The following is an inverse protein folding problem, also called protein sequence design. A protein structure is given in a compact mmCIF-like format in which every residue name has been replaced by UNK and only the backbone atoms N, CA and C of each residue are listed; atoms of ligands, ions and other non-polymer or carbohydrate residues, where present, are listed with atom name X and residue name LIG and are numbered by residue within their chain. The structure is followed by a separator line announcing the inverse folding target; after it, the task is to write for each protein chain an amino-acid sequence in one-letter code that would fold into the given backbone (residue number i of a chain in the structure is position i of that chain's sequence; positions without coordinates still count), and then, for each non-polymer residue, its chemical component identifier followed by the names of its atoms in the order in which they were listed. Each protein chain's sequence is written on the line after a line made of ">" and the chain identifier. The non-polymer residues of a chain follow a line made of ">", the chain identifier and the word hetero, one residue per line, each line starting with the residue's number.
data_IF_803020796319
#
_entry.id   IF_803020796319
#
_cell.length_a   1.000
_cell.length_b   1.000
_cell.length_c   1.000
_cell.angle_alpha   90.00
_cell.angle_beta   90.00
_cell.angle_gamma   90.00
#
_symmetry.space_group_name_H-M   'P 1'
#
loop_
_entity.id
_entity.type
_entity.pdbx_description
1 polymer ?
#
# COMPACT_ATOMS: atom_id res chain seq x y z
N UNK A 1 15.13 -3.71 7.20
CA UNK A 1 14.34 -3.72 5.46
C UNK A 1 15.76 -3.62 4.42
N UNK A 2 16.78 -3.09 5.39
CA UNK A 2 17.43 -3.26 4.36
C UNK A 2 18.41 -4.74 3.33
N UNK A 3 18.06 -5.99 3.73
CA UNK A 3 18.16 -6.71 2.95
C UNK A 3 16.71 -7.57 2.17
N UNK A 4 15.46 -6.56 2.67
CA UNK A 4 14.49 -7.36 2.05
C UNK A 4 14.05 -7.42 0.68
N UNK A 5 13.77 -8.55 -0.30
CA UNK A 5 13.71 -8.21 -1.46
C UNK A 5 12.56 -8.22 -1.82
N UNK A 6 11.32 -8.15 -0.94
CA UNK A 6 10.08 -7.48 -1.15
C UNK A 6 9.28 -6.81 0.28
N UNK A 7 8.51 -5.70 -0.21
CA UNK A 7 7.67 -5.06 1.06
C UNK A 7 6.50 -5.28 0.68
N UNK A 8 5.58 -5.75 1.59
CA UNK A 8 3.86 -5.78 1.46
C UNK A 8 3.66 -4.74 2.45
N UNK A 9 3.08 -3.58 2.45
CA UNK A 9 2.69 -2.61 3.63
C UNK A 9 1.22 -1.72 3.45
N UNK A 10 0.49 -1.84 4.18
CA UNK A 10 -0.29 -0.76 4.36
C UNK A 10 0.19 0.50 4.06
N UNK A 11 -0.16 1.96 3.46
CA UNK A 11 0.00 3.03 3.68
C UNK A 11 0.13 3.25 4.90
N UNK A 12 1.60 4.07 5.28
CA UNK A 12 1.79 5.08 6.34
C UNK A 12 3.07 5.13 6.98
N UNK A 13 3.55 5.49 7.73
CA UNK A 13 5.23 5.86 8.67
C UNK A 13 5.81 4.88 8.34
N UNK A 14 5.93 3.77 8.01
CA UNK A 14 6.39 2.37 8.23
C UNK A 14 7.20 2.14 7.04
N UNK A 15 6.51 2.94 6.05
CA UNK A 15 6.96 2.71 4.88
C UNK A 15 8.27 3.73 4.32
N UNK A 16 8.61 5.02 5.33
CA UNK A 16 9.95 5.58 5.26
C UNK A 16 11.21 5.27 5.06
N UNK A 17 10.69 3.66 6.08
CA UNK A 17 12.16 2.81 6.14
C UNK A 17 12.79 2.04 4.57
N UNK A 18 11.22 2.12 3.68
CA UNK A 18 12.16 1.87 2.29
C UNK A 18 12.92 2.29 1.63
N UNK A 19 13.70 3.69 2.16
CA UNK A 19 14.39 4.68 2.13
C UNK A 19 16.42 3.58 1.78
N UNK A 20 16.40 2.60 2.80
CA UNK A 20 16.95 2.16 2.79
C UNK A 20 17.05 0.41 2.57
N UNK A 21 16.31 0.61 1.48
CA UNK A 21 16.51 -1.04 0.41
C UNK A 21 17.11 -0.83 -0.40
N UNK A 22 17.83 -1.52 -0.87
CA UNK A 22 18.16 -1.98 -2.14
C UNK A 22 17.64 -1.19 -3.34
N UNK A 23 18.60 -0.67 -4.10
CA UNK A 23 17.25 -0.81 -5.82
C UNK A 23 16.99 -2.11 -6.22
N UNK A 24 16.20 -2.02 -6.98
CA UNK A 24 15.47 -3.22 -7.79
C UNK A 24 14.18 -3.81 -6.17
N UNK A 25 14.25 -3.82 -5.27
CA UNK A 25 13.92 -3.97 -4.63
C UNK A 25 11.94 -3.85 -4.59
N UNK A 26 10.76 -4.89 -4.34
CA UNK A 26 9.71 -4.56 -4.87
C UNK A 26 9.19 -4.10 -3.58
N UNK A 27 7.80 -3.14 -3.94
CA UNK A 27 7.38 -2.29 -3.33
C UNK A 27 5.73 -2.24 -3.19
N UNK A 28 5.11 -2.96 -2.44
CA UNK A 28 3.35 -2.99 -2.50
C UNK A 28 2.76 -2.69 -1.39
N UNK A 29 2.07 -1.14 -1.90
CA UNK A 29 1.50 -0.56 -1.28
C UNK A 29 0.09 -0.70 -1.00
N UNK A 30 -0.62 -0.76 0.19
CA UNK A 30 -1.74 -1.08 0.58
C UNK A 30 -2.56 0.34 0.79
N UNK A 31 -3.39 1.25 -0.07
CA UNK A 31 -4.19 1.61 0.63
C UNK A 31 -5.81 1.87 0.86
N UNK A 32 -6.05 2.60 1.92
CA UNK A 32 -7.39 3.32 1.96
C UNK A 32 -8.12 3.67 0.58
N UNK A 33 -9.13 3.32 -0.60
CA UNK A 33 -10.00 3.61 -1.41
C UNK A 33 -10.22 5.36 -0.83
N UNK A 34 -10.25 5.40 0.04
CA UNK A 34 -10.48 7.27 0.71
C UNK A 34 -9.50 7.66 0.97
N UNK A 35 -8.07 7.37 1.00
CA UNK A 35 -7.52 7.89 1.62
C UNK A 35 -5.42 7.76 0.90
N UNK A 36 -5.53 8.04 -0.69
CA UNK A 36 -4.33 7.86 -1.52
C UNK A 36 -3.31 9.06 -1.61
N UNK A 37 -2.12 8.83 -0.74
CA UNK A 37 -1.19 9.83 -0.92
C UNK A 37 0.02 9.16 -1.08
N UNK A 38 0.45 9.96 -1.96
CA UNK A 38 1.61 9.34 -3.06
C UNK A 38 3.13 9.36 -2.55
N UNK A 39 3.53 9.66 -1.28
CA UNK A 39 4.66 9.94 -1.01
C UNK A 39 5.84 8.41 -1.27
N UNK A 40 5.28 7.57 -0.94
CA UNK A 40 5.91 6.02 -1.31
C UNK A 40 6.18 6.06 -2.38
N UNK A 41 5.15 6.64 -3.61
CA UNK A 41 5.78 6.11 -4.64
C UNK A 41 6.78 6.78 -4.99
N UNK A 42 6.47 8.14 -4.80
CA UNK A 42 8.00 9.35 -5.12
C UNK A 42 9.21 9.00 -4.66
N UNK A 43 9.03 8.70 -3.01
CA UNK A 43 10.42 7.65 -2.48
C UNK A 43 10.99 6.70 -3.31
N UNK A 44 9.99 5.57 -3.60
CA UNK A 44 10.48 4.34 -4.27
C UNK A 44 11.08 4.94 -5.65
N UNK A 45 10.60 6.11 -6.67
CA UNK A 45 11.29 6.38 -7.72
C UNK A 45 12.51 7.20 -7.64
N UNK A 46 13.02 7.50 -6.46
CA UNK A 46 13.99 8.59 -5.96
C UNK A 46 15.41 7.60 -5.74
N UNK A 47 14.80 6.44 -4.85
CA UNK A 47 15.85 4.88 -4.51
C UNK A 47 15.65 4.35 -5.12
N UNK A 48 15.34 3.87 -6.63
CA UNK A 48 14.66 3.18 -7.84
C UNK A 48 14.33 1.66 -7.16
N UNK A 49 13.58 1.94 -6.52
CA UNK A 49 12.60 0.88 -5.88
C UNK A 49 11.45 0.68 -7.03
N UNK A 50 11.26 -1.02 -6.98
CA UNK A 50 10.08 -1.22 -7.97
C UNK A 50 8.36 -1.25 -7.14
N UNK A 51 7.98 -0.01 -7.53
CA UNK A 51 6.25 0.12 -7.30
C UNK A 51 5.10 -0.31 -7.42
N UNK A 52 4.50 -0.79 -6.51
CA UNK A 52 3.08 -1.15 -7.02
C UNK A 52 2.03 -1.08 -5.36
N UNK A 53 0.85 -0.67 -5.92
CA UNK A 53 -0.05 -0.61 -4.97
C UNK A 53 -1.23 -1.66 -5.21
N UNK A 54 -2.03 -1.07 -4.49
CA UNK A 54 -3.38 -2.10 -3.96
C UNK A 54 -4.70 -1.46 -3.63
N UNK A 55 -5.83 -0.99 -4.04
CA UNK A 55 -6.69 -0.24 -3.56
C UNK A 55 -7.05 -1.43 -2.85
N UNK A 56 -7.37 -1.19 -1.16
CA UNK A 56 -8.77 -2.00 -0.68
C UNK A 56 -9.83 -1.30 -0.31
N UNK A 57 -11.07 -2.42 0.47
CA UNK A 57 -11.92 -2.10 -0.27
C UNK A 57 -12.68 -1.01 0.53
N UNK A 58 -13.37 -0.25 0.03
CA UNK A 58 -14.86 0.49 0.97
C UNK A 58 -16.01 -0.38 1.93
N UNK A 59 -16.18 -0.05 2.86
CA UNK A 59 -17.52 -0.64 3.56
C UNK A 59 -18.94 -0.36 2.93
N UNK A 60 -20.18 -0.99 1.91
CA UNK A 60 -21.08 -0.70 1.68
C UNK A 60 -21.85 0.08 2.51
N UNK A 61 -22.65 0.84 1.79
CA UNK A 61 -23.49 2.08 2.81
C UNK A 61 -22.83 3.44 3.34
N UNK A 62 -22.71 4.52 2.09
CA UNK A 62 -22.33 6.08 2.70
C UNK A 62 -22.05 6.61 4.02
N UNK A 63 -23.91 6.75 4.12
CA UNK A 63 -23.98 7.26 5.85
C UNK A 63 -23.38 6.66 6.89
N UNK A 64 -23.62 4.99 6.91
CA UNK A 64 -22.71 4.38 8.09
C UNK A 64 -21.51 4.54 7.50
N UNK A 65 -20.45 4.20 6.67
CA UNK A 65 -19.15 4.57 6.40
C UNK A 65 -18.71 6.26 6.93
N UNK A 66 -19.50 6.97 6.77
CA UNK A 66 -19.75 8.49 7.25
C UNK A 66 -19.30 8.21 8.91
N UNK A 67 -20.23 7.81 9.48
CA UNK A 67 -20.23 7.63 10.72
C UNK A 67 -19.33 6.73 11.48
N UNK A 68 -19.18 5.85 11.02
CA UNK A 68 -17.59 4.94 11.28
C UNK A 68 -16.47 5.86 11.12
N UNK A 69 -16.25 5.97 10.30
CA UNK A 69 -14.69 6.73 9.88
C UNK A 69 -15.21 8.65 9.31
N UNK A 70 -15.27 9.06 10.20
CA UNK A 70 -15.93 10.23 10.01
C UNK A 70 -14.62 10.93 9.87
N UNK A 71 -12.94 10.36 9.04
CA UNK A 71 -11.93 10.79 8.65
C UNK A 71 -11.09 9.64 7.87
N UNK A 72 -10.83 9.59 6.62
CA UNK A 72 -10.29 8.86 5.68
C UNK A 72 -8.93 8.58 6.09
N UNK A 73 -8.48 8.98 7.31
CA UNK A 73 -7.06 8.98 7.56
C UNK A 73 -7.05 8.01 8.60
N UNK A 74 -8.34 7.28 9.31
CA UNK A 74 -8.62 6.76 10.04
C UNK A 74 -8.90 5.27 9.95
N UNK A 75 -9.43 5.54 8.95
CA UNK A 75 -10.47 3.97 8.08
C UNK A 75 -9.42 3.36 8.02
N UNK A 76 -10.40 1.95 8.64
CA UNK A 76 -9.56 0.58 8.52
C UNK A 76 -9.53 0.12 6.75
N UNK A 77 -8.41 -0.64 6.53
CA UNK A 77 -8.05 -1.07 5.25
C UNK A 77 -8.70 -2.48 4.97
N UNK A 78 -10.03 -2.81 4.32
CA UNK A 78 -10.40 -4.11 3.91
C UNK A 78 -9.45 -4.38 2.47
N UNK A 79 -9.02 -5.62 2.86
CA UNK A 79 -8.11 -5.92 1.69
C UNK A 79 -8.34 -7.85 0.88
N UNK A 80 -9.02 -7.41 -0.52
CA UNK A 80 -9.27 -8.59 -0.91
C UNK A 80 -8.06 -9.70 -1.40
N UNK A 81 -7.70 -10.78 -0.83
CA UNK A 81 -7.08 -11.48 -0.71
C UNK A 81 -6.72 -11.90 -2.76
N UNK A 82 -7.85 -11.96 -3.59
CA UNK A 82 -7.48 -12.54 -4.83
C UNK A 82 -6.91 -11.26 -5.31
N UNK A 83 -6.96 -9.94 -5.24
CA UNK A 83 -6.41 -8.84 -5.96
C UNK A 83 -5.16 -8.79 -5.27
N UNK A 84 -5.07 -8.88 -3.78
CA UNK A 84 -3.68 -9.36 -3.43
C UNK A 84 -2.49 -10.60 -4.26
N UNK A 85 -3.24 -11.83 -4.40
CA UNK A 85 -2.38 -12.68 -4.79
C UNK A 85 -2.21 -12.16 -6.51
N UNK A 86 -3.20 -11.63 -7.29
CA UNK A 86 -2.86 -10.80 -8.27
C UNK A 86 -1.36 -9.97 -8.50
N UNK A 87 -1.47 -8.94 -8.01
CA UNK A 87 -0.30 -8.14 -8.16
C UNK A 87 0.68 -8.87 -7.55
N UNK A 88 0.42 -9.79 -6.40
CA UNK A 88 1.85 -10.10 -5.95
C UNK A 88 2.14 -11.09 -7.22
N UNK A 89 1.31 -11.74 -8.12
CA UNK A 89 1.99 -12.57 -9.00
C UNK A 89 2.18 -11.55 -10.39
N UNK A 90 1.95 -10.57 -10.31
CA UNK A 90 2.07 -9.24 -11.47
C UNK A 90 3.83 -8.87 -11.12
N UNK A 91 3.88 -8.44 -9.85
CA UNK A 91 5.11 -8.31 -9.40
C UNK A 91 5.98 -9.12 -9.03
N UNK A 92 5.88 -10.47 -9.58
CA UNK A 92 6.40 -11.49 -9.96
C UNK A 92 7.48 -11.76 -8.47
N UNK A 93 6.41 -11.64 -7.33
CA UNK A 93 6.72 -12.29 -6.22
C UNK A 93 6.28 -13.63 -6.09
N UNK A 94 5.36 -13.87 -6.32
CA UNK A 94 4.78 -15.91 -6.07
C UNK A 94 4.26 -15.80 -7.56
#
# INVERSE_FOLDING_TARGET
>A
LAQAQVVVAPHGSGLTNTVFCSPGTKVIEIFSPNYVYHCYWLLSNLVGLEYYYLLGETLPGYILHQLIYPNSRIEDIFVNLDELSKIMKFAGVV
#
